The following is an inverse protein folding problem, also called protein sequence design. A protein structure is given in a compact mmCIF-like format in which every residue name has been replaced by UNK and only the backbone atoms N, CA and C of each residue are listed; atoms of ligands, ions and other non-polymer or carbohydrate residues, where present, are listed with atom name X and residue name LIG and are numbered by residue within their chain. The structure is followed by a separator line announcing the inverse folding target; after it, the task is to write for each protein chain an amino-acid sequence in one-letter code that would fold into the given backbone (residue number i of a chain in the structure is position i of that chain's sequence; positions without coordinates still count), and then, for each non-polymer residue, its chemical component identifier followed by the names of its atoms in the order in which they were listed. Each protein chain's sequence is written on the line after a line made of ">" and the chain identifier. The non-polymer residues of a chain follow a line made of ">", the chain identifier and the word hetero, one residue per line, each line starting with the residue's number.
data_IF_295756134102
#
_entry.id   IF_295756134102
#
_cell.length_a   1.000
_cell.length_b   1.000
_cell.length_c   1.000
_cell.angle_alpha   90.00
_cell.angle_beta   90.00
_cell.angle_gamma   90.00
#
_symmetry.space_group_name_H-M   'P 1'
#
loop_
_entity.id
_entity.type
_entity.pdbx_description
1 polymer ?
#
# COMPACT_ATOMS: atom_id res chain seq x y z
N UNK A 1 -48.53 -10.65 -32.87
CA UNK A 1 -48.27 -11.25 -34.02
C UNK A 1 -46.79 -11.70 -32.52
N UNK A 2 -46.89 -13.29 -32.37
CA UNK A 2 -46.50 -13.90 -32.06
C UNK A 2 -44.88 -14.18 -32.83
N UNK A 3 -43.59 -13.64 -32.00
CA UNK A 3 -42.48 -14.12 -32.76
C UNK A 3 -41.94 -15.69 -32.08
N UNK A 4 -43.12 -16.84 -33.21
CA UNK A 4 -42.41 -17.99 -32.51
C UNK A 4 -40.91 -18.29 -32.50
N UNK A 5 -40.26 -18.85 -31.24
CA UNK A 5 -39.36 -18.74 -31.13
C UNK A 5 -38.87 -20.13 -31.81
N UNK A 6 -38.36 -19.72 -33.09
CA UNK A 6 -37.90 -20.54 -33.83
C UNK A 6 -36.58 -21.32 -33.07
N UNK A 7 -36.42 -22.75 -32.89
CA UNK A 7 -35.47 -23.63 -32.08
C UNK A 7 -34.43 -22.98 -31.98
N UNK A 8 -33.52 -22.31 -31.42
CA UNK A 8 -32.43 -21.87 -31.80
C UNK A 8 -30.85 -22.18 -32.15
N UNK A 9 -31.37 -24.14 -32.02
CA UNK A 9 -30.16 -25.13 -31.59
C UNK A 9 -28.78 -24.41 -32.68
N UNK A 10 -28.89 -23.41 -33.74
CA UNK A 10 -28.25 -22.89 -34.25
C UNK A 10 -27.28 -21.59 -33.54
N UNK A 11 -27.70 -20.91 -32.27
CA UNK A 11 -27.05 -19.88 -31.83
C UNK A 11 -25.68 -20.32 -31.30
N UNK A 12 -25.64 -21.51 -30.55
CA UNK A 12 -24.69 -21.50 -29.66
C UNK A 12 -23.35 -21.89 -30.67
N UNK A 13 -23.78 -22.38 -32.54
CA UNK A 13 -22.67 -22.62 -33.24
C UNK A 13 -22.43 -21.07 -33.71
N UNK A 14 -23.25 -20.28 -34.22
CA UNK A 14 -22.80 -19.36 -34.70
C UNK A 14 -22.37 -17.99 -33.08
N UNK A 15 -22.57 -18.47 -32.52
CA UNK A 15 -22.01 -17.63 -31.26
C UNK A 15 -20.54 -18.07 -31.23
N UNK A 16 -20.14 -18.92 -31.46
CA UNK A 16 -18.79 -19.71 -31.12
C UNK A 16 -18.27 -19.27 -32.58
N UNK A 17 -18.47 -19.32 -33.88
CA UNK A 17 -17.71 -18.57 -34.81
C UNK A 17 -17.35 -17.36 -34.76
N UNK A 18 -18.64 -16.35 -34.60
CA UNK A 18 -18.32 -14.73 -33.60
C UNK A 18 -17.70 -14.46 -33.26
N UNK A 19 -17.40 -15.58 -32.04
CA UNK A 19 -15.97 -15.41 -30.77
C UNK A 19 -15.04 -15.29 -32.00
N UNK A 20 -14.65 -16.07 -32.69
CA UNK A 20 -13.43 -16.10 -33.80
C UNK A 20 -12.77 -15.29 -34.16
N UNK A 21 -13.60 -14.47 -34.77
CA UNK A 21 -14.19 -13.11 -35.07
C UNK A 21 -13.75 -12.12 -34.49
N UNK A 22 -13.74 -11.76 -33.07
CA UNK A 22 -13.85 -10.96 -31.97
C UNK A 22 -15.14 -10.11 -32.00
N UNK A 23 -16.46 -10.87 -32.05
CA UNK A 23 -17.35 -9.89 -32.40
C UNK A 23 -18.17 -11.08 -31.35
N UNK A 24 -19.46 -10.13 -30.84
CA UNK A 24 -20.58 -10.98 -29.79
C UNK A 24 -21.76 -10.60 -29.91
N UNK A 25 -22.43 -11.88 -30.38
CA UNK A 25 -23.97 -11.64 -30.71
C UNK A 25 -24.83 -11.60 -29.71
N UNK A 26 -25.34 -10.35 -29.95
CA UNK A 26 -26.68 -10.26 -28.19
C UNK A 26 -28.11 -9.72 -29.28
N UNK A 27 -28.84 -9.96 -28.46
CA UNK A 27 -30.04 -9.85 -28.69
C UNK A 27 -31.00 -9.01 -27.77
N UNK A 28 -31.36 -8.09 -28.26
CA UNK A 28 -32.27 -6.92 -27.79
C UNK A 28 -33.73 -6.24 -28.62
N UNK A 29 -34.56 -6.74 -27.57
CA UNK A 29 -35.48 -6.06 -28.37
C UNK A 29 -36.26 -6.74 -29.74
N UNK A 30 -36.07 -8.17 -29.48
CA UNK A 30 -36.25 -9.47 -30.48
C UNK A 30 -35.09 -9.20 -31.56
N UNK A 31 -34.49 -8.13 -31.51
CA UNK A 31 -33.88 -8.17 -33.24
C UNK A 31 -32.01 -8.68 -32.38
N UNK A 32 -31.33 -9.07 -33.45
CA UNK A 32 -29.97 -9.88 -33.37
C UNK A 32 -28.83 -8.93 -33.29
N UNK A 33 -28.02 -8.10 -32.60
CA UNK A 33 -26.69 -7.60 -32.90
C UNK A 33 -25.45 -8.17 -33.09
N UNK A 34 -24.91 -8.21 -33.92
CA UNK A 34 -23.01 -8.43 -33.96
C UNK A 34 -22.55 -6.90 -33.32
N UNK A 35 -21.94 -6.74 -32.20
CA UNK A 35 -21.16 -5.89 -31.70
C UNK A 35 -19.85 -6.09 -31.31
N UNK A 36 -18.62 -5.69 -31.82
CA UNK A 36 -16.95 -5.63 -31.80
C UNK A 36 -17.50 -6.04 -30.12
N UNK A 37 -16.82 -7.00 -29.97
CA UNK A 37 -15.74 -7.28 -28.44
C UNK A 37 -15.33 -6.16 -28.14
N UNK A 38 -16.02 -4.92 -26.93
CA UNK A 38 -15.00 -4.06 -26.31
C UNK A 38 -13.49 -5.20 -26.13
N UNK A 39 -12.33 -4.76 -26.41
CA UNK A 39 -11.26 -5.24 -25.84
C UNK A 39 -10.96 -4.49 -24.47
N UNK A 40 -11.57 -4.85 -23.59
CA UNK A 40 -10.90 -4.32 -22.04
C UNK A 40 -9.94 -4.44 -22.15
N UNK A 41 -9.12 -3.31 -22.41
CA UNK A 41 -7.60 -3.21 -22.49
C UNK A 41 -6.78 -2.80 -21.24
N UNK A 42 -8.01 -2.71 -19.89
CA UNK A 42 -7.32 -2.34 -18.83
C UNK A 42 -6.37 -3.36 -17.78
N UNK A 43 -5.12 -2.69 -17.86
CA UNK A 43 -4.20 -3.28 -17.03
C UNK A 43 -5.12 -4.36 -15.90
N UNK A 44 -4.91 -5.37 -15.76
CA UNK A 44 -4.96 -6.05 -14.02
C UNK A 44 -4.73 -5.52 -13.27
N UNK A 45 -5.23 -4.92 -12.01
CA UNK A 45 -4.96 -4.10 -11.41
C UNK A 45 -4.33 -4.66 -10.21
N UNK A 46 -3.50 -4.51 -8.92
CA UNK A 46 -2.90 -5.06 -8.77
C UNK A 46 -3.37 -6.24 -7.83
N UNK A 47 -4.87 -5.51 -7.07
CA UNK A 47 -5.56 -6.14 -6.19
C UNK A 47 -6.25 -7.60 -7.20
N UNK A 48 -6.69 -7.47 -8.06
CA UNK A 48 -7.19 -8.72 -9.13
C UNK A 48 -6.00 -9.67 -8.96
N UNK A 49 -4.22 -9.24 -9.41
CA UNK A 49 -3.73 -9.97 -9.33
C UNK A 49 -3.42 -10.87 -8.26
N UNK A 50 -3.59 -10.25 -6.98
CA UNK A 50 -3.36 -10.50 -5.92
C UNK A 50 -4.70 -11.56 -6.02
N UNK A 51 -5.80 -11.56 -5.94
CA UNK A 51 -7.11 -12.56 -5.93
C UNK A 51 -6.66 -13.46 -6.67
N UNK A 52 -6.38 -13.38 -7.89
CA UNK A 52 -5.77 -14.09 -8.85
C UNK A 52 -4.83 -15.52 -8.32
N UNK A 53 -3.56 -14.85 -7.99
CA UNK A 53 -2.84 -16.02 -7.34
C UNK A 53 -3.14 -16.53 -6.01
N UNK A 54 -3.96 -15.85 -5.00
CA UNK A 54 -4.68 -16.83 -3.53
C UNK A 54 -5.35 -17.73 -3.77
N UNK A 55 -6.43 -17.50 -5.49
CA UNK A 55 -7.16 -18.48 -5.86
C UNK A 55 -6.43 -19.65 -6.47
N UNK A 56 -5.16 -19.14 -7.46
CA UNK A 56 -4.47 -20.18 -7.82
C UNK A 56 -3.64 -21.17 -7.16
N UNK A 57 -2.98 -20.59 -5.77
CA UNK A 57 -3.08 -21.61 -5.00
C UNK A 57 -3.30 -22.04 -3.87
N UNK A 58 -4.56 -21.69 -3.86
CA UNK A 58 -5.77 -22.33 -3.12
C UNK A 58 -6.53 -24.21 -3.56
N UNK A 59 -6.66 -23.60 -5.12
CA UNK A 59 -7.23 -24.52 -5.92
C UNK A 59 -5.81 -25.45 -6.30
N UNK A 60 -4.36 -25.32 -5.86
CA UNK A 60 -3.50 -26.37 -6.11
C UNK A 60 -3.61 -27.45 -4.70
N UNK A 61 -3.68 -26.17 -3.91
CA UNK A 61 -4.25 -26.93 -2.41
C UNK A 61 -5.32 -28.02 -2.64
N UNK A 62 -6.61 -27.69 -3.48
CA UNK A 62 -7.64 -28.05 -3.33
C UNK A 62 -7.36 -29.34 -4.00
N UNK A 63 -6.79 -29.49 -5.04
CA UNK A 63 -6.12 -30.54 -5.80
C UNK A 63 -5.32 -31.34 -6.03
N UNK A 64 -4.76 -31.52 -4.91
CA UNK A 64 -4.18 -32.23 -3.95
C UNK A 64 -4.76 -33.12 -2.68
N UNK A 65 -5.27 -32.23 -2.11
CA UNK A 65 -6.71 -32.85 -1.52
C UNK A 65 -7.57 -33.63 -1.60
N UNK A 66 -8.06 -33.24 -2.92
CA UNK A 66 -8.94 -34.13 -3.44
C UNK A 66 -8.67 -35.44 -4.03
N UNK A 67 -7.30 -35.48 -4.62
CA UNK A 67 -6.60 -36.69 -4.94
C UNK A 67 -6.66 -37.77 -4.04
N UNK A 68 -6.69 -37.48 -2.74
CA UNK A 68 -6.80 -38.25 -1.45
C UNK A 68 -8.17 -38.68 -1.31
N UNK A 69 -8.54 -40.00 -1.27
CA UNK A 69 -9.87 -40.52 -0.94
C UNK A 69 -10.58 -40.26 0.53
N UNK A 70 -9.47 -40.39 1.55
CA UNK A 70 -9.74 -39.90 2.74
C UNK A 70 -9.74 -38.72 3.01
N UNK A 71 -9.26 -37.70 2.79
CA UNK A 71 -9.43 -36.42 2.35
C UNK A 71 -10.73 -35.80 1.51
N UNK A 72 -11.06 -35.82 0.56
CA UNK A 72 -12.06 -36.20 -0.18
C UNK A 72 -13.40 -36.58 0.14
N UNK A 73 -13.09 -37.46 1.58
CA UNK A 73 -14.32 -37.90 2.34
C UNK A 73 -14.76 -37.27 3.47
N UNK A 74 -13.50 -36.10 3.98
CA UNK A 74 -13.27 -35.66 5.05
C UNK A 74 -14.43 -34.19 4.81
N UNK A 75 -14.06 -33.87 3.62
CA UNK A 75 -14.45 -32.74 2.59
C UNK A 75 -15.97 -32.72 2.27
N UNK A 76 -16.20 -33.79 2.10
CA UNK A 76 -17.39 -34.25 1.48
C UNK A 76 -18.49 -34.16 3.03
N UNK A 77 -18.36 -34.53 3.90
CA UNK A 77 -19.10 -34.26 5.21
C UNK A 77 -18.87 -33.25 5.95
N UNK A 78 -18.05 -32.11 5.77
CA UNK A 78 -17.75 -31.06 6.31
C UNK A 78 -18.07 -29.68 5.32
N UNK A 79 -18.19 -30.29 4.45
CA UNK A 79 -19.37 -29.25 2.85
C UNK A 79 -20.87 -28.81 3.71
N UNK A 80 -21.50 -29.89 4.05
CA UNK A 80 -22.88 -29.64 4.74
C UNK A 80 -22.81 -28.99 5.32
N UNK A 81 -21.81 -29.21 6.66
CA UNK A 81 -21.95 -28.34 7.84
C UNK A 81 -21.74 -27.04 7.98
N UNK A 82 -20.35 -26.37 6.52
CA UNK A 82 -20.20 -25.72 6.20
C UNK A 82 -21.50 -24.54 5.64
N UNK A 83 -22.23 -25.78 4.60
CA UNK A 83 -23.81 -25.29 3.80
C UNK A 83 -23.09 -25.22 2.70
N UNK A 84 -21.94 -25.63 1.54
CA UNK A 84 -21.55 -25.69 0.45
C UNK A 84 -21.92 -27.03 -0.39
N UNK A 85 -22.06 -26.87 -1.35
CA UNK A 85 -23.29 -28.03 -2.04
C UNK A 85 -22.15 -28.62 -2.65
N UNK A 86 -20.43 -28.37 -2.33
CA UNK A 86 -19.87 -29.63 -2.86
C UNK A 86 -18.21 -29.65 -1.88
N UNK A 87 -18.18 -30.80 -1.82
CA UNK A 87 -16.59 -30.75 -1.21
C UNK A 87 -15.00 -29.94 -1.49
N UNK A 88 -15.44 -29.83 -3.72
CA UNK A 88 -14.34 -28.51 -3.57
C UNK A 88 -14.68 -27.13 -3.28
N UNK A 89 -15.54 -27.04 -3.15
CA UNK A 89 -16.49 -25.41 -3.00
C UNK A 89 -15.54 -25.32 -1.18
N UNK A 90 -15.93 -26.26 -0.68
CA UNK A 90 -15.79 -26.24 0.67
C UNK A 90 -14.09 -26.19 0.85
N UNK A 91 -13.24 -26.74 0.54
CA UNK A 91 -12.03 -26.93 0.28
C UNK A 91 -11.24 -25.89 -0.01
N UNK A 92 -11.67 -25.63 -1.16
CA UNK A 92 -11.32 -24.04 -1.88
C UNK A 92 -11.71 -22.93 -0.85
N UNK A 93 -12.38 -22.60 -0.51
CA UNK A 93 -13.39 -21.76 0.44
C UNK A 93 -12.28 -21.64 1.89
N UNK A 94 -12.37 -23.10 2.04
CA UNK A 94 -11.41 -23.25 3.27
C UNK A 94 -9.93 -22.30 3.30
N UNK A 95 -9.43 -22.98 1.91
CA UNK A 95 -8.00 -22.67 2.10
C UNK A 95 -7.88 -21.26 1.65
N UNK A 96 -8.53 -20.48 0.88
CA UNK A 96 -8.39 -19.48 0.57
C UNK A 96 -8.47 -18.13 1.61
N UNK A 97 -9.43 -18.74 2.77
CA UNK A 97 -9.75 -18.21 4.22
C UNK A 97 -8.48 -18.56 5.04
N UNK A 98 -7.65 -19.38 4.98
CA UNK A 98 -6.55 -19.26 5.71
C UNK A 98 -4.97 -18.79 4.61
N UNK A 99 -5.30 -18.64 4.06
CA UNK A 99 -4.14 -17.84 3.40
C UNK A 99 -4.62 -16.28 3.11
N UNK A 100 -5.71 -15.93 3.81
CA UNK A 100 -5.79 -14.26 3.94
C UNK A 100 -5.29 -14.58 5.52
N UNK A 101 -5.96 -15.08 5.66
CA UNK A 101 -5.58 -15.18 7.43
C UNK A 101 -3.89 -14.83 7.75
N UNK A 102 -3.35 -16.09 7.16
CA UNK A 102 -1.88 -15.66 7.42
C UNK A 102 -1.38 -14.81 6.66
N UNK A 103 -1.76 -13.80 5.51
CA UNK A 103 -1.31 -12.51 5.00
C UNK A 103 -1.40 -11.80 6.22
N UNK A 104 -3.02 -11.38 7.02
CA UNK A 104 -3.07 -10.44 7.76
C UNK A 104 -2.12 -10.71 8.82
N UNK A 105 -1.87 -12.05 9.49
CA UNK A 105 -0.77 -12.18 10.45
C UNK A 105 0.46 -11.85 10.14
N UNK A 106 1.51 -12.12 8.95
CA UNK A 106 2.53 -11.48 8.22
C UNK A 106 2.14 -9.68 8.13
N UNK A 107 1.40 -9.16 7.94
CA UNK A 107 1.08 -8.00 8.14
C UNK A 107 1.13 -7.32 9.31
N UNK A 108 0.55 -7.72 10.18
CA UNK A 108 0.82 -7.74 11.74
C UNK A 108 2.15 -7.83 12.37
N UNK A 109 2.71 -8.97 12.34
CA UNK A 109 4.26 -8.94 12.51
C UNK A 109 4.91 -8.22 12.03
N UNK A 110 5.01 -7.57 10.62
CA UNK A 110 5.81 -6.33 9.87
C UNK A 110 5.91 -5.24 10.69
N UNK A 111 4.61 -4.86 11.50
CA UNK A 111 3.95 -4.18 12.29
C UNK A 111 4.37 -3.90 13.09
N UNK A 112 4.72 -5.05 13.47
CA UNK A 112 5.05 -4.96 15.35
C UNK A 112 6.71 -4.61 15.71
N UNK A 113 7.42 -5.13 14.26
CA UNK A 113 8.75 -5.20 14.05
C UNK A 113 9.37 -3.69 13.25
N UNK A 114 8.60 -2.86 12.78
CA UNK A 114 8.54 -1.44 12.33
C UNK A 114 8.65 -1.22 14.06
N UNK A 115 7.48 -1.18 14.82
CA UNK A 115 7.02 -0.06 16.24
C UNK A 115 8.22 -0.81 17.03
N UNK A 116 9.17 -1.97 17.11
CA UNK A 116 9.98 -1.70 18.05
C UNK A 116 11.52 -1.89 17.56
N UNK A 117 11.78 -1.57 16.45
CA UNK A 117 12.54 -0.44 15.24
C UNK A 117 12.79 0.92 15.81
N UNK A 118 11.56 1.68 15.47
CA UNK A 118 11.41 2.73 15.69
C UNK A 118 11.49 3.06 17.35
N UNK A 119 11.27 2.35 18.44
CA UNK A 119 11.22 2.39 19.76
C UNK A 119 13.06 2.04 19.79
N UNK A 120 13.56 1.22 19.54
CA UNK A 120 15.00 1.31 19.83
C UNK A 120 15.86 2.29 19.09
N UNK A 121 15.38 3.19 17.87
CA UNK A 121 16.13 4.11 17.02
C UNK A 121 16.22 5.54 18.33
N UNK A 122 14.49 5.38 19.21
CA UNK A 122 14.47 6.55 20.13
C UNK A 122 15.16 6.20 21.09
N UNK A 123 15.37 5.42 21.95
CA UNK A 123 15.92 4.63 22.65
C UNK A 123 17.99 5.55 22.31
N UNK A 124 18.33 4.80 21.09
CA UNK A 124 19.69 4.88 20.77
C UNK A 124 19.62 6.82 20.41
N UNK A 125 18.60 7.16 20.30
CA UNK A 125 18.64 8.66 20.43
C UNK A 125 18.67 9.05 21.55
N UNK A 126 18.03 9.07 22.28
CA UNK A 126 18.06 9.37 23.89
C UNK A 126 19.44 9.13 24.47
N UNK A 127 19.67 7.65 24.30
CA UNK A 127 21.74 7.49 24.71
C UNK A 127 22.15 8.24 23.91
N UNK A 128 22.31 8.76 22.73
CA UNK A 128 23.34 9.89 22.35
C UNK A 128 22.91 10.85 22.81
N UNK A 129 21.62 11.48 23.83
CA UNK A 129 21.32 12.41 24.16
C UNK A 129 21.70 12.92 25.70
N UNK A 130 21.82 11.62 25.97
CA UNK A 130 22.39 11.56 27.68
C UNK A 130 23.64 11.25 27.45
N UNK A 131 24.61 10.89 26.51
CA UNK A 131 25.95 10.63 26.44
C UNK A 131 26.14 12.70 25.86
N UNK A 132 26.02 13.45 25.49
CA UNK A 132 26.13 14.52 25.26
C UNK A 132 26.38 15.51 26.44
N UNK A 133 24.90 15.10 26.86
CA UNK A 133 24.57 15.94 28.70
C UNK A 133 25.57 15.21 29.83
N UNK A 134 26.01 14.11 29.74
CA UNK A 134 27.19 13.87 30.73
C UNK A 134 28.45 14.19 30.41
N UNK A 135 29.02 14.11 28.71
CA UNK A 135 30.32 14.84 28.43
C UNK A 135 29.98 16.73 28.65
N UNK A 136 29.22 17.36 29.16
CA UNK A 136 29.06 18.44 29.18
C UNK A 136 28.79 19.03 30.81
N UNK A 137 29.11 17.28 31.73
CA UNK A 137 28.63 17.97 33.39
C UNK A 137 30.28 18.07 33.37
N UNK A 138 31.17 17.61 33.03
CA UNK A 138 32.31 18.02 33.29
C UNK A 138 33.46 19.26 32.62
N UNK A 139 32.46 19.52 31.61
CA UNK A 139 33.10 20.93 31.19
C UNK A 139 32.38 22.00 32.70
N UNK A 140 33.19 22.42 33.69
CA UNK A 140 32.98 23.71 34.15
C UNK A 140 33.06 24.48 33.03
N UNK A 141 31.71 24.99 32.88
CA UNK A 141 31.40 26.60 32.92
C UNK A 141 31.69 27.17 33.87
N UNK A 142 33.14 27.85 33.51
CA UNK A 142 33.84 28.82 34.06
C UNK A 142 32.90 30.00 32.91
N UNK A 143 31.77 30.20 33.28
CA UNK A 143 30.75 31.36 32.69
C UNK A 143 31.80 32.28 32.33
N UNK A 144 31.89 32.11 31.07
CA UNK A 144 32.85 33.54 30.32
C UNK A 144 31.47 34.82 29.98
N UNK A 145 31.56 34.95 31.88
CA UNK A 145 30.94 36.37 31.82
C UNK A 145 31.83 37.41 32.01
N UNK A 146 33.20 37.26 31.43
CA UNK A 146 33.52 38.23 30.68
C UNK A 146 33.42 38.63 29.85
N UNK A 147 32.69 39.95 28.95
CA UNK A 147 32.92 40.60 27.94
C UNK A 147 31.84 40.35 26.53
N UNK A 148 30.66 39.73 27.06
CA UNK A 148 29.61 40.27 26.53
C UNK A 148 28.83 41.87 26.60
N UNK A 149 29.10 42.22 27.93
CA UNK A 149 28.85 43.55 28.06
C UNK A 149 29.99 44.62 26.99
N UNK A 150 31.16 44.07 27.29
CA UNK A 150 32.48 44.90 26.93
C UNK A 150 32.41 44.74 25.11
N UNK A 151 31.86 43.55 25.10
CA UNK A 151 30.90 43.21 23.53
C UNK A 151 30.51 44.49 22.57
N UNK A 152 29.38 44.50 23.72
CA UNK A 152 28.15 45.45 23.45
C UNK A 152 28.83 46.39 23.58
N UNK A 153 29.33 46.90 24.32
CA UNK A 153 30.26 48.18 24.57
C UNK A 153 30.78 48.90 23.33
N UNK A 154 31.84 47.77 23.04
CA UNK A 154 32.66 47.81 21.65
C UNK A 154 32.25 48.62 20.91
N UNK A 155 30.64 47.39 20.60
CA UNK A 155 29.90 47.66 18.97
C UNK A 155 29.44 49.27 19.15
N UNK A 156 28.49 49.39 20.33
CA UNK A 156 28.19 50.98 20.65
C UNK A 156 29.07 51.66 20.27
N UNK A 157 30.34 52.13 20.65
CA UNK A 157 31.21 52.99 20.74
C UNK A 157 31.62 52.85 18.98
N UNK A 158 31.71 52.02 18.30
CA UNK A 158 32.43 51.71 17.13
C UNK A 158 30.63 52.68 16.46
N UNK A 159 29.41 52.06 16.20
CA UNK A 159 28.59 53.12 16.14
C UNK A 159 28.70 54.16 15.93
N UNK A 160 28.57 54.85 17.46
CA UNK A 160 28.81 56.21 17.68
C UNK A 160 30.06 57.08 16.79
N UNK A 161 30.72 56.45 17.00
CA UNK A 161 32.20 56.70 15.81
C UNK A 161 31.64 57.25 14.39
N UNK A 162 31.51 55.89 13.96
CA UNK A 162 31.17 55.22 12.74
C UNK A 162 30.47 56.62 12.03
N UNK A 163 29.07 56.94 13.09
CA UNK A 163 28.02 58.28 12.71
C UNK A 163 28.74 59.82 12.39
N UNK A 164 29.81 59.89 13.94
CA UNK A 164 30.39 61.16 13.92
C UNK A 164 31.26 61.61 12.52
N UNK A 165 32.20 60.15 12.20
CA UNK A 165 33.01 60.04 10.61
C UNK A 165 32.40 61.13 9.48
N UNK A 166 30.90 60.24 9.02
CA UNK A 166 29.94 60.46 8.35
C UNK A 166 29.47 61.71 8.43
N UNK A 167 29.01 62.44 9.60
CA UNK A 167 28.70 63.40 10.18
C UNK A 167 29.94 64.92 9.57
N UNK A 168 30.84 64.20 9.89
CA UNK A 168 32.18 65.75 9.45
C UNK A 168 32.64 65.47 8.16
N UNK A 169 32.04 64.04 7.42
CA UNK A 169 31.98 64.10 6.22
C UNK A 169 30.99 64.70 5.21
N UNK A 170 29.91 64.99 6.05
CA UNK A 170 28.78 65.88 5.46
C UNK A 170 28.98 66.91 5.32
N UNK A 171 29.51 67.36 6.25
CA UNK A 171 29.84 69.14 6.63
C UNK A 171 30.72 70.05 5.74
N UNK A 172 32.14 68.57 5.34
CA UNK A 172 33.54 68.90 4.01
C UNK A 172 32.43 68.96 2.78
N UNK A 173 31.13 68.08 2.34
CA UNK A 173 30.92 68.31 1.34
C UNK A 173 30.06 69.30 0.99
N UNK A 174 28.99 69.60 1.93
CA UNK A 174 27.89 70.65 2.10
C UNK A 174 28.62 72.40 2.61
N UNK A 175 29.46 72.41 3.01
CA UNK A 175 29.91 73.83 3.20
C UNK A 175 31.20 74.34 2.37
#
# INVERSE_FOLDING_TARGET
>A
MRLELISMGWLPYVRRRMRGSGLRLTVRWGRIYTVKAVEITQPETERQLRARDVLARASEATKREMGDPERRLYWETHAAEMGYKTARGACVAHHVRRLKEDATEAEQRSMEALRLWAEEARQRREERKKKRMAGMEGVEIEEIVEDVRAAHERRRKRARDGNRRMRRQERMVTG
#
